data_IF_834169691027
#
_entry.id   IF_834169691027
#
_cell.length_a   1.000
_cell.length_b   1.000
_cell.length_c   1.000
_cell.angle_alpha   90.00
_cell.angle_beta   90.00
_cell.angle_gamma   90.00
#
_symmetry.space_group_name_H-M   'P 1'
#
loop_
_entity.id
_entity.type
_entity.pdbx_description
1 polymer ?
#
# COMPACT_ATOMS: atom_id res chain seq x y z
N UNK A 1 -14.95 2.23 -17.00
CA UNK A 1 -15.17 3.24 -17.15
C UNK A 1 -14.56 4.16 -15.83
N UNK A 2 -14.16 3.83 -14.93
CA UNK A 2 -13.46 4.39 -13.97
C UNK A 2 -12.11 3.69 -13.54
N UNK A 3 -11.24 4.91 -13.72
CA UNK A 3 -10.14 4.24 -13.26
C UNK A 3 -10.07 4.58 -11.64
N UNK A 4 -10.58 4.05 -11.13
CA UNK A 4 -10.97 3.71 -9.90
C UNK A 4 -11.09 2.09 -9.42
N UNK A 5 -9.98 1.62 -10.26
CA UNK A 5 -8.97 0.81 -9.77
C UNK A 5 -8.83 0.95 -8.07
N UNK A 6 -8.58 1.64 -7.61
CA UNK A 6 -8.36 1.80 -6.35
C UNK A 6 -9.35 2.44 -5.20
N UNK A 7 -10.76 1.82 -5.49
CA UNK A 7 -11.42 1.71 -4.16
C UNK A 7 -12.41 0.51 -4.41
N UNK A 8 -11.70 -0.28 -3.41
CA UNK A 8 -13.17 -1.29 -2.58
C UNK A 8 -14.17 -0.99 -2.11
N UNK A 9 -14.83 0.10 -2.26
CA UNK A 9 -16.09 0.63 -1.49
C UNK A 9 -16.87 0.00 -1.33
N UNK A 10 -17.18 -1.45 -2.20
CA UNK A 10 -17.89 -2.86 -2.17
C UNK A 10 -17.82 -3.30 -0.77
N UNK A 11 -16.59 -3.64 0.15
CA UNK A 11 -16.27 -4.61 0.84
C UNK A 11 -16.51 -3.54 1.99
N UNK A 12 -16.86 -2.42 2.37
CA UNK A 12 -17.06 -1.67 3.51
C UNK A 12 -18.66 -2.70 3.82
N UNK A 13 -18.62 -2.21 5.07
CA UNK A 13 -20.37 -2.64 5.96
C UNK A 13 -21.35 -2.27 4.81
N UNK A 14 -22.28 -2.66 4.46
CA UNK A 14 -23.68 -1.95 3.54
C UNK A 14 -23.49 -1.04 3.94
N UNK A 15 -23.98 -0.45 5.21
CA UNK A 15 -24.63 0.57 5.82
C UNK A 15 -23.57 2.19 5.48
N UNK A 16 -22.47 1.54 5.31
CA UNK A 16 -20.66 2.65 5.12
C UNK A 16 -20.69 2.29 3.46
N UNK A 17 -21.05 1.84 2.95
CA UNK A 17 -21.15 1.67 1.25
C UNK A 17 -21.54 3.22 0.85
N UNK A 18 -20.78 3.44 -0.20
CA UNK A 18 -21.19 4.76 -0.72
C UNK A 18 -22.49 4.50 -1.97
N UNK A 19 -23.70 4.61 -1.35
CA UNK A 19 -24.47 4.45 -2.51
C UNK A 19 -24.27 5.19 -3.69
N UNK A 20 -24.37 5.01 -4.93
CA UNK A 20 -24.75 5.85 -5.76
C UNK A 20 -23.38 6.86 -6.66
N UNK A 21 -21.86 6.38 -5.59
CA UNK A 21 -20.80 6.73 -5.48
C UNK A 21 -20.65 7.76 -7.04
N UNK A 22 -20.77 6.88 -8.13
CA UNK A 22 -19.99 6.87 -9.16
C UNK A 22 -21.77 6.71 -10.46
N UNK A 23 -23.05 7.03 -10.10
CA UNK A 23 -23.29 7.39 -11.05
C UNK A 23 -23.50 8.45 -12.21
N UNK A 24 -23.08 9.65 -11.06
CA UNK A 24 -23.21 10.85 -11.44
C UNK A 24 -22.06 10.75 -12.73
N UNK A 25 -20.71 10.32 -12.34
CA UNK A 25 -19.62 10.54 -13.19
C UNK A 25 -19.57 8.72 -14.17
N UNK A 26 -20.43 8.35 -14.29
CA UNK A 26 -20.74 6.95 -15.09
C UNK A 26 -21.69 7.77 -16.39
N UNK A 27 -22.89 8.42 -15.67
CA UNK A 27 -23.90 8.86 -16.96
C UNK A 27 -23.17 10.49 -17.61
N UNK A 28 -22.60 11.29 -16.85
CA UNK A 28 -21.75 11.91 -17.97
C UNK A 28 -20.52 11.44 -18.22
N UNK A 29 -19.90 10.61 -18.26
CA UNK A 29 -19.14 9.63 -19.19
C UNK A 29 -19.80 9.34 -20.26
N UNK A 30 -21.03 8.45 -20.30
CA UNK A 30 -22.19 8.03 -21.77
C UNK A 30 -22.23 9.16 -22.27
N UNK A 31 -22.99 10.03 -21.78
CA UNK A 31 -23.46 11.23 -22.11
C UNK A 31 -22.59 11.86 -23.23
N UNK A 32 -21.46 12.32 -22.51
CA UNK A 32 -20.34 13.19 -23.39
C UNK A 32 -19.95 11.60 -24.28
N UNK A 33 -19.95 10.79 -24.37
CA UNK A 33 -19.23 9.64 -25.25
C UNK A 33 -20.46 9.83 -26.50
N UNK A 34 -21.18 10.17 -26.37
CA UNK A 34 -22.50 10.44 -27.60
C UNK A 34 -22.46 11.62 -28.10
N UNK A 35 -21.96 12.63 -27.82
CA UNK A 35 -21.96 14.20 -28.30
C UNK A 35 -20.34 14.29 -28.49
N UNK A 36 -20.00 13.33 -28.25
CA UNK A 36 -17.78 13.81 -28.59
C UNK A 36 -16.97 12.88 -28.84
N UNK A 37 -16.42 12.95 -30.17
CA UNK A 37 -15.89 11.70 -30.77
C UNK A 37 -14.44 11.53 -30.21
N UNK A 38 -13.75 12.18 -29.62
CA UNK A 38 -12.57 12.32 -28.94
C UNK A 38 -12.69 11.96 -27.28
N UNK A 39 -14.43 12.06 -26.77
CA UNK A 39 -14.79 11.38 -25.36
C UNK A 39 -14.56 9.36 -25.55
N UNK A 40 -16.28 9.71 -27.10
CA UNK A 40 -15.86 8.17 -27.42
C UNK A 40 -14.44 7.57 -27.77
N UNK A 41 -14.10 7.80 -28.67
CA UNK A 41 -12.69 7.02 -28.65
C UNK A 41 -11.76 6.56 -27.06
N UNK A 42 -11.71 7.89 -26.03
CA UNK A 42 -10.94 7.75 -24.98
C UNK A 42 -12.07 6.17 -24.26
N UNK A 43 -13.13 6.31 -24.38
CA UNK A 43 -14.31 5.57 -23.40
C UNK A 43 -13.84 3.88 -24.05
N UNK A 44 -13.36 3.74 -25.51
CA UNK A 44 -13.37 2.25 -25.86
C UNK A 44 -12.33 1.74 -25.91
N UNK A 45 -10.91 2.73 -26.00
CA UNK A 45 -9.24 2.57 -25.82
C UNK A 45 -9.22 1.76 -24.28
N UNK A 46 -9.83 2.54 -23.08
CA UNK A 46 -9.83 1.78 -21.76
C UNK A 46 -10.75 0.26 -21.87
N UNK A 47 -11.91 0.77 -22.73
CA UNK A 47 -12.48 -0.65 -22.93
C UNK A 47 -12.00 -2.13 -23.41
N UNK A 48 -10.79 -1.70 -24.19
CA UNK A 48 -10.43 -2.82 -25.18
C UNK A 48 -9.26 -3.37 -24.87
N UNK A 49 -8.55 -1.99 -23.79
CA UNK A 49 -7.47 -2.81 -22.99
C UNK A 49 -7.47 -3.49 -22.07
N UNK A 50 -9.19 -2.95 -21.19
CA UNK A 50 -9.28 -3.93 -20.27
C UNK A 50 -9.66 -5.35 -20.40
N UNK A 51 -10.52 -5.38 -21.41
CA UNK A 51 -11.07 -6.64 -22.26
C UNK A 51 -9.89 -7.38 -22.31
N UNK A 52 -8.81 -7.01 -23.54
CA UNK A 52 -7.40 -8.29 -23.76
C UNK A 52 -6.76 -8.36 -22.50
N UNK A 53 -6.30 -7.54 -21.94
CA UNK A 53 -5.06 -7.62 -20.98
C UNK A 53 -5.92 -7.54 -19.30
N UNK A 54 -6.47 -7.48 -18.47
CA UNK A 54 -7.26 -8.30 -17.50
C UNK A 54 -8.37 -8.82 -17.44
N UNK A 55 -9.35 -9.00 -18.39
CA UNK A 55 -9.88 -9.58 -17.96
C UNK A 55 -10.11 -10.99 -19.00
N UNK A 56 -9.30 -10.96 -20.17
CA UNK A 56 -8.47 -12.19 -20.96
C UNK A 56 -9.44 -12.42 -21.97
N UNK A 57 -10.18 -11.41 -22.02
CA UNK A 57 -11.66 -11.76 -23.06
C UNK A 57 -10.95 -11.28 -24.59
N UNK A 58 -10.55 -12.38 -25.35
CA UNK A 58 -10.23 -12.21 -27.18
C UNK A 58 -11.00 -11.12 -28.04
N UNK A 59 -10.38 -10.48 -28.37
CA UNK A 59 -11.43 -9.32 -29.34
C UNK A 59 -11.25 -9.64 -30.78
N UNK A 60 -12.27 -11.33 -30.89
CA UNK A 60 -12.82 -11.91 -31.84
C UNK A 60 -13.41 -11.40 -32.86
N UNK A 61 -13.45 -10.59 -34.17
CA UNK A 61 -14.18 -9.56 -35.02
C UNK A 61 -14.13 -8.20 -34.42
N UNK A 62 -13.51 -8.07 -33.25
CA UNK A 62 -13.30 -6.76 -33.02
C UNK A 62 -12.11 -5.71 -32.83
N UNK A 63 -12.07 -4.77 -32.98
CA UNK A 63 -10.31 -3.98 -33.20
C UNK A 63 -9.66 -4.13 -31.99
N UNK A 64 -8.28 -4.22 -31.54
CA UNK A 64 -7.68 -4.75 -30.80
C UNK A 64 -6.96 -3.26 -30.26
N UNK A 65 -6.69 -3.01 -28.84
CA UNK A 65 -6.22 -1.69 -28.36
C UNK A 65 -5.69 -1.03 -28.92
N UNK A 66 -4.63 -1.22 -29.54
CA UNK A 66 -3.93 -0.88 -30.17
C UNK A 66 -4.53 0.30 -31.51
N UNK A 67 -5.52 -0.59 -32.18
CA UNK A 67 -6.33 0.57 -33.05
C UNK A 67 -7.07 1.28 -32.21
N UNK A 68 -7.52 1.54 -30.97
CA UNK A 68 -8.39 2.44 -30.43
C UNK A 68 -7.41 3.75 -29.36
N UNK A 69 -6.23 2.58 -29.23
CA UNK A 69 -5.16 4.08 -29.10
C UNK A 69 -4.40 4.92 -29.94
N UNK A 70 -4.33 4.38 -31.04
CA UNK A 70 -4.34 5.09 -32.57
C UNK A 70 -5.48 6.39 -33.18
N UNK A 71 -7.03 5.68 -32.91
CA UNK A 71 -7.60 6.80 -32.70
C UNK A 71 -7.62 7.86 -31.88
N UNK A 72 -7.53 7.29 -30.59
CA UNK A 72 -7.91 8.14 -29.40
C UNK A 72 -6.34 8.84 -29.86
N UNK A 73 -4.92 8.64 -29.82
CA UNK A 73 -3.53 9.41 -30.35
C UNK A 73 -3.96 10.67 -31.27
N UNK A 74 -4.99 10.34 -32.08
CA UNK A 74 -5.40 10.92 -33.81
C UNK A 74 -6.26 12.16 -32.93
N UNK A 75 -7.15 12.00 -32.11
CA UNK A 75 -8.40 13.01 -31.70
C UNK A 75 -7.93 14.27 -30.68
N UNK A 76 -6.97 13.10 -29.95
CA UNK A 76 -6.15 14.15 -29.12
C UNK A 76 -4.95 15.33 -29.27
N UNK A 77 -4.46 14.73 -30.42
CA UNK A 77 -3.55 15.33 -31.29
C UNK A 77 -4.27 16.97 -31.95
N UNK A 78 -5.17 16.11 -32.47
CA UNK A 78 -6.20 17.57 -33.25
C UNK A 78 -6.70 17.97 -32.42
N UNK A 79 -7.34 17.92 -31.36
CA UNK A 79 -7.58 18.67 -29.78
C UNK A 79 -7.28 19.77 -29.21
N UNK A 80 -5.46 19.13 -29.26
CA UNK A 80 -4.55 19.81 -28.86
C UNK A 80 -4.17 21.32 -30.00
N UNK A 81 -4.14 20.89 -31.13
CA UNK A 81 -4.20 21.73 -32.16
C UNK A 81 -5.06 22.81 -32.18
N UNK A 82 -6.40 22.90 -32.27
CA UNK A 82 -7.56 23.31 -32.07
C UNK A 82 -7.75 24.14 -30.38
N UNK A 83 -6.70 23.72 -29.17
CA UNK A 83 -7.15 24.49 -28.18
C UNK A 83 -5.69 25.56 -28.11
N UNK A 84 -4.73 25.06 -28.99
CA UNK A 84 -3.90 26.02 -29.04
C UNK A 84 -4.19 26.92 -30.16
N UNK A 85 -4.84 27.42 -31.20
CA UNK A 85 -4.95 27.52 -32.31
C UNK A 85 -6.19 28.74 -31.49
N UNK A 86 -7.00 28.24 -30.89
CA UNK A 86 -7.94 29.34 -29.20
C UNK A 86 -7.63 30.17 -28.61
N UNK A 87 -6.37 29.93 -28.19
CA UNK A 87 -5.79 29.67 -27.18
C UNK A 87 -5.93 29.38 -25.74
N UNK A 88 -6.96 28.00 -25.69
CA UNK A 88 -7.71 28.04 -24.28
C UNK A 88 -6.32 26.89 -24.28
N UNK A 89 -6.09 27.18 -22.50
CA UNK A 89 -4.92 26.19 -22.40
C UNK A 89 -5.71 25.10 -21.27
N UNK A 90 -6.85 25.19 -20.81
CA UNK A 90 -7.62 24.03 -19.97
C UNK A 90 -8.70 23.28 -20.55
N UNK A 91 -8.98 22.45 -21.00
CA UNK A 91 -9.80 21.91 -22.02
C UNK A 91 -10.15 20.72 -21.02
N UNK A 92 -11.42 20.68 -20.82
CA UNK A 92 -11.72 19.47 -19.35
C UNK A 92 -11.73 17.92 -20.48
N UNK A 93 -12.08 18.01 -21.40
CA UNK A 93 -12.08 17.11 -22.62
C UNK A 93 -10.94 16.60 -23.19
N UNK A 94 -9.85 17.13 -23.35
CA UNK A 94 -8.59 16.81 -23.49
C UNK A 94 -7.91 16.09 -22.37
N UNK A 95 -8.16 17.07 -21.52
CA UNK A 95 -7.33 16.54 -20.41
C UNK A 95 -7.85 14.79 -19.79
N UNK A 96 -9.16 14.65 -20.06
CA UNK A 96 -9.81 13.39 -19.59
C UNK A 96 -9.23 12.52 -20.49
N UNK A 97 -9.05 12.87 -21.89
CA UNK A 97 -8.33 11.63 -22.89
C UNK A 97 -7.32 11.48 -22.83
N UNK A 98 -6.15 12.40 -22.24
CA UNK A 98 -5.05 12.29 -22.14
C UNK A 98 -5.09 10.86 -20.67
N UNK A 99 -5.73 10.90 -19.73
CA UNK A 99 -6.15 10.28 -18.76
C UNK A 99 -6.44 8.99 -18.94
N UNK A 100 -7.54 8.53 -19.95
CA UNK A 100 -7.54 7.84 -20.76
C UNK A 100 -6.63 7.03 -21.04
N UNK A 101 -5.66 7.64 -22.71
CA UNK A 101 -4.79 7.40 -22.77
C UNK A 101 -3.49 6.81 -21.40
N UNK A 102 -3.07 7.66 -20.98
CA UNK A 102 -2.46 7.07 -19.68
C UNK A 102 -2.69 5.87 -19.27
N UNK A 103 -3.80 5.82 -18.80
CA UNK A 103 -4.56 4.42 -18.10
C UNK A 103 -4.21 3.35 -19.17
N UNK A 104 -4.91 3.36 -20.64
CA UNK A 104 -4.99 2.25 -21.10
C UNK A 104 -2.99 1.82 -21.42
N UNK A 105 -2.13 2.81 -21.44
CA UNK A 105 -1.13 2.40 -21.95
C UNK A 105 -0.32 1.59 -20.65
N UNK A 106 -0.77 2.36 -19.54
CA UNK A 106 -0.72 1.31 -18.39
C UNK A 106 -1.39 -0.18 -18.32
N UNK A 107 -2.08 -0.36 -18.90
CA UNK A 107 -2.65 -1.65 -18.86
C UNK A 107 -2.04 -2.42 -19.88
N UNK A 108 -1.71 -1.49 -20.96
CA UNK A 108 -1.06 -2.35 -21.91
C UNK A 108 0.41 -2.84 -21.69
N UNK A 109 0.70 -2.50 -20.55
CA UNK A 109 2.42 -2.82 -19.93
C UNK A 109 3.12 -1.64 -20.71
N UNK A 110 2.76 -0.43 -21.29
CA UNK A 110 3.61 0.32 -21.87
C UNK A 110 3.80 1.88 -21.27
N UNK A 111 4.31 1.32 -20.08
CA UNK A 111 5.11 2.51 -19.14
C UNK A 111 5.84 3.82 -19.68
N UNK A 112 6.04 3.82 -20.79
CA UNK A 112 6.91 5.42 -21.37
C UNK A 112 6.00 5.77 -21.99
N UNK A 113 5.07 5.25 -22.43
CA UNK A 113 4.08 6.00 -22.94
C UNK A 113 3.17 6.57 -22.18
N UNK A 114 2.68 5.56 -21.53
CA UNK A 114 2.08 6.29 -20.33
C UNK A 114 2.47 7.30 -19.22
N UNK A 115 3.80 7.07 -19.15
CA UNK A 115 4.61 8.42 -18.59
C UNK A 115 4.64 9.38 -19.24
N UNK A 116 4.63 9.63 -20.56
CA UNK A 116 4.74 10.53 -22.10
C UNK A 116 3.32 11.43 -21.33
N UNK A 117 2.09 10.83 -21.28
CA UNK A 117 0.87 11.10 -20.89
C UNK A 117 0.74 11.97 -19.95
N UNK A 118 1.39 10.70 -18.74
CA UNK A 118 0.94 11.72 -17.39
C UNK A 118 1.89 13.39 -17.77
N UNK A 119 3.16 13.33 -18.13
CA UNK A 119 4.15 14.62 -18.40
C UNK A 119 2.82 15.64 -18.97
N UNK A 120 1.98 15.01 -19.76
CA UNK A 120 1.27 15.81 -20.69
C UNK A 120 0.13 16.44 -19.53
N UNK A 121 -0.55 15.53 -19.27
CA UNK A 121 -1.69 15.48 -18.36
C UNK A 121 -0.96 16.79 -16.89
N UNK A 122 0.34 16.36 -16.56
CA UNK A 122 0.55 17.67 -15.46
C UNK A 122 0.64 18.92 -16.25
N UNK A 123 0.71 19.43 -17.47
CA UNK A 123 1.14 20.42 -18.30
C UNK A 123 -0.65 20.74 -18.60
N UNK A 124 -1.25 19.93 -18.24
CA UNK A 124 -2.99 20.60 -18.67
C UNK A 124 -3.88 20.72 -17.57
N UNK A 125 -3.19 20.21 -16.10
CA UNK A 125 -4.11 19.98 -15.33
C UNK A 125 -4.68 21.82 -14.89
N UNK A 126 -5.85 22.32 -14.66
CA UNK A 126 -5.93 23.58 -14.54
C UNK A 126 -5.52 24.30 -13.19
N UNK A 127 -4.78 25.49 -13.16
CA UNK A 127 -4.39 26.11 -12.08
C UNK A 127 -5.11 26.47 -10.85
N UNK A 128 -6.80 26.12 -11.35
CA UNK A 128 -7.88 26.26 -10.32
C UNK A 128 -8.59 25.25 -10.53
N UNK A 129 -8.96 24.30 -9.52
CA UNK A 129 -9.77 23.11 -10.15
C UNK A 129 -11.18 23.80 -10.03
N UNK A 130 -12.13 23.16 -11.15
CA UNK A 130 -13.33 23.39 -11.57
C UNK A 130 -13.67 22.54 -10.03
N UNK A 131 -15.07 23.03 -9.17
CA UNK A 131 -15.70 22.60 -8.70
C UNK A 131 -17.00 21.14 -9.23
N UNK A 132 -16.59 20.92 -10.21
CA UNK A 132 -17.58 19.83 -10.72
C UNK A 132 -16.83 18.33 -10.39
N UNK A 133 -18.13 17.85 -9.58
CA UNK A 133 -17.59 16.39 -9.98
C UNK A 133 -16.62 15.39 -10.82
N UNK A 134 -17.04 15.55 -11.79
CA UNK A 134 -15.93 14.88 -12.89
C UNK A 134 -14.64 15.53 -13.25
N UNK A 135 -14.00 16.57 -12.94
CA UNK A 135 -13.02 16.82 -12.98
C UNK A 135 -12.03 16.51 -11.97
N UNK A 136 -12.79 16.96 -10.65
CA UNK A 136 -11.81 15.97 -9.22
C UNK A 136 -11.95 14.68 -9.79
N UNK A 137 -12.58 13.41 -10.01
CA UNK A 137 -12.56 12.45 -10.74
C UNK A 137 -11.65 11.98 -11.38
N UNK A 138 -11.39 13.40 -12.52
CA UNK A 138 -10.02 13.18 -13.54
C UNK A 138 -9.00 13.08 -13.07
N UNK A 139 -8.91 14.28 -12.02
CA UNK A 139 -7.40 14.68 -10.94
C UNK A 139 -6.97 13.43 -10.58
N UNK A 140 -7.58 13.29 -9.78
CA UNK A 140 -8.22 11.91 -8.51
C UNK A 140 -7.14 10.81 -9.41
N UNK A 141 -7.84 10.74 -10.69
CA UNK A 141 -7.86 8.75 -11.50
C UNK A 141 -6.15 9.40 -12.54
N UNK A 142 -5.46 10.95 -12.35
CA UNK A 142 -4.13 10.73 -13.12
C UNK A 142 -2.85 10.60 -11.76
N UNK A 143 -3.34 10.87 -10.71
CA UNK A 143 -2.41 11.15 -9.97
C UNK A 143 -2.47 9.43 -9.28
N UNK A 144 -3.58 8.68 -9.71
CA UNK A 144 -3.90 6.81 -9.36
C UNK A 144 -3.19 6.80 -10.52
N UNK A 145 -2.92 6.69 -11.70
CA UNK A 145 -2.37 6.34 -12.88
C UNK A 145 -1.10 6.51 -12.57
N UNK A 146 -0.17 7.33 -11.62
CA UNK A 146 0.88 8.18 -11.66
C UNK A 146 1.63 6.60 -10.89
N UNK A 147 0.71 6.70 -9.89
CA UNK A 147 0.98 5.89 -8.44
C UNK A 147 1.16 4.18 -9.42
N UNK A 148 0.28 3.88 -9.93
CA UNK A 148 0.38 2.59 -10.17
C UNK A 148 1.55 2.40 -11.47
N UNK A 149 1.80 3.04 -12.23
CA UNK A 149 2.84 3.13 -12.97
C UNK A 149 4.47 3.16 -11.69
N UNK A 150 4.08 4.02 -11.25
CA UNK A 150 5.11 3.81 -9.79
C UNK A 150 5.76 2.83 -8.93
N UNK A 151 4.60 1.92 -8.73
CA UNK A 151 4.49 0.75 -8.09
C UNK A 151 4.99 -0.33 -8.71
N UNK A 152 4.67 -0.28 -10.23
CA UNK A 152 5.15 -1.02 -11.10
C UNK A 152 6.56 -1.30 -11.49
N UNK A 153 7.26 0.15 -11.50
CA UNK A 153 8.53 0.15 -12.13
C UNK A 153 9.36 0.73 -11.62
N UNK A 154 9.11 1.19 -10.01
CA UNK A 154 10.02 1.90 -9.19
C UNK A 154 10.57 3.03 -9.12
N UNK A 155 9.79 3.33 -9.96
CA UNK A 155 9.48 5.03 -10.83
C UNK A 155 9.31 6.21 -9.45
N UNK A 156 10.08 7.03 -8.86
CA UNK A 156 9.14 8.14 -8.18
C UNK A 156 7.83 9.09 -9.11
N UNK A 157 6.82 9.17 -8.01
CA UNK A 157 5.40 9.88 -8.16
C UNK A 157 5.88 11.24 -8.83
N UNK A 158 5.66 11.74 -10.37
CA UNK A 158 5.61 12.65 -10.85
C UNK A 158 4.59 14.16 -10.05
N UNK A 159 3.28 13.46 -9.81
CA UNK A 159 2.19 14.43 -8.87
C UNK A 159 2.54 14.53 -7.30
N UNK A 160 2.28 15.45 -6.92
CA UNK A 160 1.71 15.51 -5.27
C UNK A 160 0.77 14.62 -5.32
N UNK A 161 0.57 14.30 -3.44
CA UNK A 161 -0.84 13.45 -3.18
C UNK A 161 -1.87 14.68 -3.25
N UNK A 162 -2.77 14.19 -4.17
CA UNK A 162 -3.73 15.33 -4.17
C UNK A 162 -5.26 14.89 -2.87
N UNK A 163 -5.14 13.84 -2.41
CA UNK A 163 -6.51 13.63 -1.58
C UNK A 163 -6.21 12.86 -0.52
N UNK A 164 -5.36 13.59 0.20
CA UNK A 164 -4.45 13.23 1.61
C UNK A 164 -5.22 13.83 2.03
N UNK A 165 -6.54 13.22 3.31
CA UNK A 165 -6.91 13.73 4.33
C UNK A 165 -6.34 14.28 5.27
N UNK A 166 -4.94 14.01 5.47
CA UNK A 166 -4.26 14.50 7.06
C UNK A 166 -4.35 13.52 8.13
N UNK A 167 -3.93 13.84 9.05
CA UNK A 167 -4.17 12.79 10.44
C UNK A 167 -5.57 13.13 11.29
N UNK A 168 -6.23 12.21 11.30
CA UNK A 168 -7.58 12.20 11.76
C UNK A 168 -7.20 13.10 13.23
N UNK A 169 -8.68 14.21 13.80
CA UNK A 169 -8.33 15.29 14.55
C UNK A 169 -8.34 14.31 15.95
N UNK A 170 -7.28 14.58 16.87
CA UNK A 170 -6.66 13.48 17.99
C UNK A 170 -8.23 13.85 19.27
N UNK A 171 -9.26 14.63 18.75
CA UNK A 171 -10.48 14.09 19.94
C UNK A 171 -10.64 13.22 18.85
N UNK A 172 -11.19 13.10 17.67
CA UNK A 172 -11.69 11.83 17.69
C UNK A 172 -11.33 10.59 17.39
N UNK A 173 -9.55 10.52 16.71
CA UNK A 173 -8.89 9.44 17.20
C UNK A 173 -8.72 8.59 18.60
N UNK A 174 -8.95 9.92 19.40
CA UNK A 174 -9.02 9.45 20.90
C UNK A 174 -10.28 8.60 21.09
N UNK A 175 -11.76 9.24 20.46
CA UNK A 175 -12.79 8.40 21.13
C UNK A 175 -13.02 6.95 20.34
N UNK A 176 -12.52 7.33 18.77
CA UNK A 176 -12.25 5.34 18.23
C UNK A 176 -11.18 4.90 19.00
N UNK A 177 -9.97 4.94 19.59
CA UNK A 177 -9.91 4.06 20.39
C UNK A 177 -9.95 3.84 21.45
N UNK A 178 -11.21 4.67 22.39
CA UNK A 178 -11.59 4.48 23.52
C UNK A 178 -12.96 3.47 22.99
N UNK A 179 -13.37 3.74 21.77
CA UNK A 179 -14.74 2.66 21.36
C UNK A 179 -14.11 1.39 20.94
N UNK A 180 -13.19 1.01 20.09
CA UNK A 180 -12.33 0.18 19.65
C UNK A 180 -11.62 -0.82 21.40
N UNK A 181 -11.10 -0.32 22.30
CA UNK A 181 -10.66 -0.59 23.41
C UNK A 181 -11.64 -1.47 24.15
N UNK A 182 -12.78 -0.37 24.50
CA UNK A 182 -14.52 -0.83 25.37
C UNK A 182 -14.98 -2.48 24.38
N UNK A 183 -14.76 -2.56 23.58
CA UNK A 183 -15.36 -3.24 22.34
C UNK A 183 -14.24 -4.53 22.30
N UNK A 184 -13.42 -4.45 22.60
CA UNK A 184 -12.30 -5.87 22.64
C UNK A 184 -12.56 -6.37 24.40
N UNK A 185 -12.57 -5.35 25.23
CA UNK A 185 -12.90 -6.20 26.72
C UNK A 185 -14.12 -6.80 26.78
N UNK A 186 -15.10 -6.51 26.28
CA UNK A 186 -16.26 -7.38 26.04
C UNK A 186 -16.31 -8.99 25.72
N UNK A 187 -15.42 -9.41 25.42
CA UNK A 187 -15.13 -10.72 24.66
C UNK A 187 -14.33 -11.46 25.28
N UNK A 188 -13.97 -10.97 26.37
CA UNK A 188 -13.33 -12.35 27.64
C UNK A 188 -14.58 -13.09 28.28
N UNK A 189 -15.43 -12.83 27.53
CA UNK A 189 -16.77 -13.96 28.32
C UNK A 189 -17.60 -14.49 27.73
N UNK A 190 -17.87 -13.80 26.23
CA UNK A 190 -19.12 -14.31 25.24
C UNK A 190 -19.04 -14.67 23.87
N UNK A 191 -19.01 -15.60 23.11
CA UNK A 191 -19.39 -16.26 21.85
C UNK A 191 -20.36 -14.81 21.33
N UNK A 192 -20.14 -13.30 21.21
CA UNK A 192 -21.23 -12.58 21.02
C UNK A 192 -21.22 -13.11 19.29
N UNK A 193 -22.37 -13.85 18.92
CA UNK A 193 -22.31 -14.03 17.48
C UNK A 193 -22.58 -12.38 16.71
N UNK A 194 -21.58 -12.14 15.92
CA UNK A 194 -21.45 -11.19 14.84
C UNK A 194 -23.41 -10.00 15.20
N UNK A 195 -23.15 -8.62 15.43
CA UNK A 195 -24.15 -8.45 16.16
C UNK A 195 -25.16 -8.06 14.39
N UNK A 196 -24.51 -8.18 13.44
CA UNK A 196 -25.13 -8.38 11.61
C UNK A 196 -25.85 -9.69 11.77
N UNK A 197 -26.88 -9.84 11.28
CA UNK A 197 -27.18 -10.91 10.79
C UNK A 197 -27.84 -10.74 8.97
N UNK A 198 -26.27 -10.07 8.74
CA UNK A 198 -26.29 -10.36 7.20
C UNK A 198 -24.97 -10.96 6.53
N UNK A 199 -25.28 -12.52 5.91
CA UNK A 199 -24.73 -13.07 4.94
C UNK A 199 -23.36 -12.66 5.08
N UNK A 200 -22.80 -13.55 5.90
CA UNK A 200 -20.61 -13.48 6.10
C UNK A 200 -20.46 -12.99 4.18
N UNK A 201 -20.04 -12.28 3.93
CA UNK A 201 -19.36 -12.57 2.37
C UNK A 201 -18.56 -13.50 2.13
N UNK A 202 -19.28 -14.41 1.31
CA UNK A 202 -18.94 -15.83 0.90
C UNK A 202 -17.67 -15.70 0.32
N UNK A 203 -16.38 -15.71 0.89
CA UNK A 203 -14.83 -15.85 0.62
C UNK A 203 -14.98 -16.86 -1.01
N UNK A 204 -15.55 -17.65 -1.10
CA UNK A 204 -15.63 -18.16 -2.22
C UNK A 204 -16.63 -17.32 -3.58
N UNK A 205 -17.52 -16.12 -3.16
CA UNK A 205 -18.09 -15.45 -4.05
C UNK A 205 -16.65 -14.63 -4.92
N UNK A 206 -16.49 -14.41 -6.41
CA UNK A 206 -15.69 -13.60 -7.18
C UNK A 206 -16.11 -12.39 -6.89
N UNK A 207 -15.64 -11.64 -6.37
CA UNK A 207 -16.08 -10.19 -6.80
C UNK A 207 -16.50 -9.91 -8.13
N UNK A 208 -17.77 -9.07 -8.60
CA UNK A 208 -18.65 -8.53 -9.30
C UNK A 208 -17.92 -7.88 -10.07
N UNK A 209 -16.40 -7.30 -9.86
CA UNK A 209 -15.43 -6.52 -10.92
C UNK A 209 -15.52 -8.33 -11.75
N UNK A 210 -15.27 -7.72 -13.06
CA UNK A 210 -14.68 -8.85 -13.98
C UNK A 210 -13.34 -8.62 -14.06
N UNK A 211 -12.53 -9.07 -12.85
CA UNK A 211 -10.90 -9.05 -12.54
C UNK A 211 -11.02 -9.56 -11.61
N UNK A 212 -10.34 -11.01 -11.95
CA UNK A 212 -9.55 -12.20 -10.95
C UNK A 212 -10.31 -13.47 -10.74
N UNK A 213 -9.90 -14.93 -10.85
CA UNK A 213 -10.77 -15.45 -9.89
C UNK A 213 -9.93 -15.75 -8.72
N UNK A 214 -9.86 -14.72 -8.34
CA UNK A 214 -8.70 -14.74 -6.74
C UNK A 214 -9.77 -13.29 -5.63
N UNK A 215 -9.88 -13.74 -4.21
CA UNK A 215 -10.75 -13.67 -3.29
C UNK A 215 -9.94 -11.91 -3.11
N UNK A 216 -11.18 -11.11 -2.60
CA UNK A 216 -10.81 -9.93 -2.26
C UNK A 216 -9.80 -10.03 -0.64
N UNK A 217 -8.33 -9.42 -0.31
CA UNK A 217 -7.98 -9.28 0.80
C UNK A 217 -8.56 -9.07 2.15
N UNK A 218 -10.06 -8.33 1.80
CA UNK A 218 -10.38 -7.23 2.54
C UNK A 218 -11.76 -8.05 2.90
N UNK A 219 -12.16 -9.40 1.77
CA UNK A 219 -13.50 -10.02 2.36
C UNK A 219 -13.49 -10.67 3.71
N UNK A 220 -12.61 -10.62 3.96
CA UNK A 220 -12.77 -11.13 5.61
C UNK A 220 -12.38 -10.26 6.69
N UNK A 221 -12.13 -8.79 6.07
CA UNK A 221 -11.84 -7.64 7.14
C UNK A 221 -12.76 -7.85 8.41
N UNK A 222 -14.32 -8.49 8.19
CA UNK A 222 -14.81 -8.75 9.74
C UNK A 222 -14.56 -9.63 10.24
N UNK A 223 -13.33 -10.33 10.04
CA UNK A 223 -12.85 -11.74 10.77
C UNK A 223 -11.88 -11.43 10.97
N UNK A 224 -10.42 -10.55 10.50
CA UNK A 224 -9.35 -10.18 9.97
C UNK A 224 -8.80 -9.20 11.12
N UNK A 225 -9.65 -8.30 11.04
CA UNK A 225 -9.29 -7.31 11.94
C UNK A 225 -9.71 -7.26 13.26
N UNK A 226 -9.34 -8.29 13.68
CA UNK A 226 -9.05 -8.78 15.47
C UNK A 226 -8.40 -7.41 16.32
N UNK A 227 -8.87 -7.86 17.40
CA UNK A 227 -7.90 -6.07 18.25
C UNK A 227 -6.94 -6.47 18.22
N UNK A 228 -6.08 -7.72 18.39
CA UNK A 228 -4.42 -8.14 18.28
C UNK A 228 -3.79 -7.32 16.81
N UNK A 229 -4.23 -7.44 15.91
CA UNK A 229 -3.77 -7.23 14.25
C UNK A 229 -3.09 -5.37 14.57
N UNK A 230 -1.61 -5.78 14.39
CA UNK A 230 -0.61 -4.80 14.71
C UNK A 230 -0.16 -4.80 16.17
N UNK A 231 0.03 -5.47 16.84
CA UNK A 231 0.67 -5.24 18.22
C UNK A 231 1.82 -5.59 17.94
N UNK A 232 2.01 -6.90 16.61
CA UNK A 232 3.79 -6.50 15.95
C UNK A 232 4.59 -5.46 16.16
N UNK A 233 3.78 -4.74 15.07
CA UNK A 233 4.30 -3.25 14.82
C UNK A 233 4.51 -2.44 16.33
N UNK A 234 3.81 -2.50 16.94
CA UNK A 234 3.64 -1.87 18.16
C UNK A 234 4.98 -2.05 19.06
N UNK A 235 5.21 -3.20 19.22
CA UNK A 235 6.08 -4.06 20.06
C UNK A 235 7.26 -4.00 19.10
N UNK A 236 7.41 -3.75 17.98
CA UNK A 236 8.95 -3.50 17.12
C UNK A 236 8.96 -1.66 17.26
N UNK A 237 7.30 -0.82 17.30
CA UNK A 237 8.14 0.68 17.95
C UNK A 237 8.54 1.07 18.81
N UNK A 238 8.28 0.00 20.08
CA UNK A 238 8.87 0.56 21.16
C UNK A 238 9.75 -0.09 22.06
N UNK A 239 9.87 -1.21 21.41
CA UNK A 239 11.52 -1.63 21.29
C UNK A 239 12.52 -0.71 20.16
N UNK A 240 12.41 0.09 19.10
CA UNK A 240 12.91 1.05 18.43
C UNK A 240 13.62 0.00 17.14
N UNK A 241 13.17 -1.01 17.24
CA UNK A 241 13.02 -1.92 15.70
C UNK A 241 12.71 -1.01 14.27
N UNK A 242 12.04 -0.38 14.35
CA UNK A 242 11.67 0.23 12.98
C UNK A 242 12.09 1.06 12.51
N UNK A 243 13.01 1.19 11.61
CA UNK A 243 13.92 2.14 11.01
C UNK A 243 13.45 3.76 11.33
N UNK A 244 13.88 4.50 11.88
CA UNK A 244 13.72 6.30 11.91
C UNK A 244 12.58 6.72 11.10
N UNK A 245 13.13 6.47 9.36
CA UNK A 245 12.13 6.89 8.29
C UNK A 245 10.83 6.30 8.21
N UNK A 246 10.97 5.01 8.86
CA UNK A 246 9.75 4.62 8.09
C UNK A 246 8.82 4.51 9.56
N UNK A 247 9.37 4.74 10.69
CA UNK A 247 8.59 5.06 12.28
C UNK A 247 7.47 6.10 11.82
N UNK A 248 7.46 7.49 11.20
CA UNK A 248 5.90 7.82 10.78
C UNK A 248 4.75 7.08 10.53
N UNK A 249 5.40 6.31 9.02
CA UNK A 249 4.81 5.74 8.31
C UNK A 249 4.48 4.27 9.33
N UNK A 250 4.81 3.61 10.09
CA UNK A 250 4.02 2.82 10.72
C UNK A 250 3.26 3.63 11.64
N UNK A 251 3.55 4.44 12.28
CA UNK A 251 2.58 4.75 13.23
C UNK A 251 1.24 5.19 12.23
N UNK A 252 1.21 5.90 11.51
CA UNK A 252 0.77 6.12 10.90
C UNK A 252 -1.05 4.65 10.16
N UNK A 253 0.04 3.84 9.74
CA UNK A 253 0.07 2.83 9.86
C UNK A 253 -1.25 2.40 10.50
N UNK A 254 -0.98 2.48 12.01
CA UNK A 254 -1.51 1.56 13.10
C UNK A 254 -2.83 2.80 13.14
N UNK A 255 -2.80 3.84 12.94
CA UNK A 255 -3.76 4.66 13.07
C UNK A 255 -4.97 4.17 12.18
N UNK A 256 -4.86 4.08 11.11
CA UNK A 256 -5.34 3.65 10.00
C UNK A 256 -5.89 2.06 10.15
N UNK A 257 -5.26 1.14 10.50
CA UNK A 257 -5.58 -0.02 11.31
C UNK A 257 -6.55 -0.20 12.04
N UNK A 258 -6.82 0.82 13.08
CA UNK A 258 -7.44 1.17 14.39
C UNK A 258 -8.83 2.01 13.71
N UNK A 259 -8.35 2.68 13.00
CA UNK A 259 -10.05 3.39 12.54
C UNK A 259 -10.78 1.95 11.03
N UNK A 260 -10.06 1.17 10.65
CA UNK A 260 -10.12 0.32 10.13
C UNK A 260 -11.28 -1.39 11.14
N UNK A 261 -10.24 -0.86 12.11
CA UNK A 261 -11.12 -2.27 13.33
C UNK A 261 -12.48 -1.03 13.72
N UNK A 262 -12.31 0.18 14.14
CA UNK A 262 -13.46 0.61 14.16
C UNK A 262 -14.78 0.49 12.96
N UNK A 263 -14.42 0.80 11.92
CA UNK A 263 -15.36 0.89 10.80
C UNK A 263 -16.12 -0.54 10.46
N UNK A 264 -14.70 -1.50 10.56
CA UNK A 264 -15.81 -2.95 10.67
C UNK A 264 -16.45 -3.74 11.78
N UNK A 265 -16.26 -3.37 13.12
CA UNK A 265 -16.21 -3.91 14.11
C UNK A 265 -17.52 -2.87 14.86
N UNK A 266 -17.87 -2.15 14.95
CA UNK A 266 -18.08 -0.73 15.54
C UNK A 266 -19.46 -0.73 15.07
N UNK A 267 -20.89 -0.29 16.16
CA UNK A 267 -22.03 0.03 15.24
C UNK A 267 -22.16 1.63 14.89
N UNK A 268 -21.22 2.59 15.43
CA UNK A 268 -21.26 3.88 15.65
C UNK A 268 -20.06 4.16 14.81
N UNK A 269 -19.65 3.75 13.86
CA UNK A 269 -18.61 3.68 12.52
C UNK A 269 -19.40 4.83 11.38
N UNK A 270 -19.25 6.34 11.36
CA UNK A 270 -19.74 7.05 10.17
C UNK A 270 -19.10 6.39 8.83
N UNK A 271 -19.93 7.34 8.01
CA UNK A 271 -19.60 7.30 6.72
C UNK A 271 -18.03 8.42 5.98
N UNK A 272 -17.64 9.10 7.23
CA UNK A 272 -16.82 9.82 7.35
C UNK A 272 -15.67 9.03 7.46
N UNK A 273 -15.73 8.09 8.41
CA UNK A 273 -14.47 7.41 8.99
C UNK A 273 -13.88 6.62 8.28
N UNK A 274 -14.98 5.76 7.17
CA UNK A 274 -14.55 4.84 6.67
C UNK A 274 -13.75 6.19 4.77
N UNK A 275 -14.60 7.10 4.91
CA UNK A 275 -13.81 7.98 3.41
C UNK A 275 -12.34 8.37 3.97
N UNK A 276 -12.31 8.56 5.32
CA UNK A 276 -10.70 9.23 5.71
C UNK A 276 -10.05 7.80 5.59
N UNK A 277 -10.46 6.76 6.58
CA UNK A 277 -9.66 5.42 6.25
C UNK A 277 -9.26 5.16 4.76
N UNK A 278 -10.26 5.15 3.80
CA UNK A 278 -9.98 4.58 2.48
C UNK A 278 -8.99 5.91 1.38
N UNK A 279 -9.02 6.94 1.93
CA UNK A 279 -7.97 8.17 1.20
C UNK A 279 -6.95 8.03 1.81
N UNK A 280 -6.67 8.01 2.94
CA UNK A 280 -5.42 7.38 4.38
C UNK A 280 -4.71 6.32 3.60
N UNK A 281 -5.04 5.45 3.72
CA UNK A 281 -4.69 4.58 2.95
C UNK A 281 -3.97 4.63 1.59
N UNK A 282 -4.60 5.08 1.02
CA UNK A 282 -3.73 5.08 -0.42
C UNK A 282 -3.06 6.60 -0.74
N UNK A 283 -3.26 7.52 0.12
CA UNK A 283 -1.94 8.66 0.55
C UNK A 283 -0.79 7.79 1.11
N UNK A 284 -0.74 6.66 1.84
CA UNK A 284 0.33 5.92 2.62
C UNK A 284 0.95 5.52 1.56
N UNK A 285 0.18 4.62 -0.11
CA UNK A 285 0.57 3.82 -1.06
C UNK A 285 1.91 5.01 -1.46
N UNK A 286 1.15 6.41 -2.11
CA UNK A 286 2.35 7.64 -2.09
C UNK A 286 3.38 7.77 -1.52
N UNK A 287 3.40 8.21 -0.41
CA UNK A 287 4.00 8.48 0.85
C UNK A 287 4.95 7.35 0.60
N UNK A 288 5.20 5.84 0.91
CA UNK A 288 6.10 5.06 0.40
C UNK A 288 7.02 4.60 -1.01
N UNK A 289 6.17 5.32 -1.78
CA UNK A 289 6.63 5.39 -3.32
C UNK A 289 7.62 6.20 -3.35
N UNK A 290 7.85 7.79 -2.21
CA UNK A 290 8.73 9.06 -2.17
C UNK A 290 9.67 8.83 -1.45
N UNK A 291 9.90 7.57 -0.92
CA UNK A 291 10.40 7.20 0.78
C UNK A 291 12.14 7.03 -0.20
N UNK A 292 12.27 6.68 -1.04
CA UNK A 292 13.56 6.22 -1.70
C UNK A 292 14.17 7.39 -2.29
N UNK A 293 13.53 8.38 -2.87
CA UNK A 293 14.36 9.86 -3.03
C UNK A 293 14.70 10.62 -1.71
N UNK A 294 14.66 9.54 -0.69
CA UNK A 294 15.44 10.09 0.83
C UNK A 294 17.18 10.03 0.33
N UNK A 295 17.74 10.08 0.77
CA UNK A 295 19.36 10.04 0.79
C UNK A 295 19.66 8.61 1.50
N UNK A 296 19.17 8.49 3.15
CA UNK A 296 19.28 7.75 3.70
C UNK A 296 18.88 6.16 3.49
N UNK A 297 18.22 6.19 2.17
CA UNK A 297 17.48 4.73 1.50
C UNK A 297 18.72 4.69 0.58
N UNK A 298 19.77 5.30 0.09
CA UNK A 298 20.64 5.05 -1.18
C UNK A 298 21.83 4.74 -0.76
N UNK A 299 22.41 4.78 0.68
CA UNK A 299 23.29 4.12 1.13
C UNK A 299 23.11 2.49 1.23
N UNK A 300 23.98 1.77 0.65
CA UNK A 300 23.61 0.25 0.75
C UNK A 300 24.11 -0.48 2.34
N UNK A 301 23.57 0.61 3.03
CA UNK A 301 23.58 -0.01 4.45
C UNK A 301 22.97 -0.96 5.21
N UNK A 302 23.18 -1.97 5.88
CA UNK A 302 22.21 -2.78 6.71
C UNK A 302 20.86 -2.08 7.08
N UNK A 303 21.04 -0.93 7.91
CA UNK A 303 19.96 0.20 7.97
C UNK A 303 18.89 0.40 7.00
N UNK A 304 19.51 0.65 5.51
CA UNK A 304 18.71 1.34 4.69
C UNK A 304 17.95 -0.29 4.18
N UNK A 305 18.87 -1.62 4.12
CA UNK A 305 18.33 -2.70 3.55
C UNK A 305 17.06 -3.15 4.18
N UNK A 306 16.62 -3.25 5.55
CA UNK A 306 16.39 -3.19 6.82
C UNK A 306 14.79 -2.47 6.26
N UNK A 307 15.12 -1.07 6.07
CA UNK A 307 14.29 0.04 5.92
C UNK A 307 13.80 -0.33 4.29
N UNK A 308 13.98 -0.59 3.58
CA UNK A 308 13.55 -1.29 2.17
C UNK A 308 12.83 -2.45 2.14
N UNK A 309 13.28 -2.86 3.19
CA UNK A 309 12.66 -4.69 3.09
C UNK A 309 11.26 -4.09 3.47
N UNK A 310 11.67 -3.60 4.85
CA UNK A 310 10.40 -3.03 5.50
C UNK A 310 9.04 -2.29 4.67
N UNK A 311 9.74 -1.21 3.57
CA UNK A 311 8.54 -0.55 2.61
C UNK A 311 8.24 -1.30 1.58
N UNK A 312 8.73 -2.09 1.50
CA UNK A 312 8.26 -2.98 0.06
C UNK A 312 7.33 -4.18 0.57
N UNK A 313 7.28 -4.70 1.76
CA UNK A 313 6.57 -5.43 2.50
C UNK A 313 5.24 -4.92 2.95
N UNK A 314 5.32 -3.50 3.90
CA UNK A 314 4.06 -2.59 3.90
C UNK A 314 3.30 -1.97 2.55
N UNK A 315 3.99 -1.71 1.19
CA UNK A 315 3.42 -1.49 0.32
C UNK A 315 2.75 -2.68 -0.06
N UNK A 316 3.04 -3.88 -0.35
CA UNK A 316 2.38 -4.95 -1.33
C UNK A 316 1.17 -5.14 -0.43
N UNK A 317 1.07 -5.45 1.14
CA UNK A 317 -0.23 -5.35 1.86
C UNK A 317 -0.68 -3.91 1.69
N UNK A 318 -0.21 -3.32 1.31
CA UNK A 318 -1.36 -1.71 1.68
C UNK A 318 -2.00 -2.11 -0.16
N UNK A 319 -0.74 -1.84 -1.18
CA UNK A 319 -1.19 -2.03 -2.43
C UNK A 319 -2.57 -3.22 -2.79
N UNK A 320 -2.64 -4.39 -2.14
CA UNK A 320 -3.51 -5.49 -2.22
C UNK A 320 -4.97 -4.83 -1.09
N UNK A 321 -5.14 -4.06 -0.25
CA UNK A 321 -5.97 -3.56 0.31
C UNK A 321 -6.69 -2.01 -0.37
N UNK A 322 -5.86 -1.65 -1.26
CA UNK A 322 -5.99 -0.52 -1.87
C UNK A 322 -6.16 -0.50 -3.20
N UNK A 323 -5.95 -1.52 -4.30
CA UNK A 323 -6.08 -1.92 -5.76
C UNK A 323 -6.72 -3.32 -5.75
N UNK A 324 -7.25 -3.30 -6.80
CA UNK A 324 -7.96 -4.90 -7.50
C UNK A 324 -7.32 -4.99 -8.31
N UNK A 325 -6.16 -4.47 -9.11
CA UNK A 325 -5.15 -5.04 -10.25
C UNK A 325 -3.50 -4.83 -9.17
N UNK A 326 -3.88 -5.22 -8.40
CA UNK A 326 -2.99 -5.67 -6.89
C UNK A 326 -1.56 -6.74 -7.73
N UNK A 327 -2.48 -7.90 -7.76
CA UNK A 327 -1.46 -8.69 -8.74
C UNK A 327 -1.12 -8.63 -9.81
N UNK A 328 -0.70 -7.70 -10.48
CA UNK A 328 -0.07 -7.63 -11.77
C UNK A 328 1.02 -6.64 -10.96
N UNK A 329 1.19 -6.05 -10.11
CA UNK A 329 1.86 -5.51 -9.54
C UNK A 329 3.01 -6.25 -8.34
N UNK A 330 2.03 -7.54 -7.98
CA UNK A 330 3.17 -8.24 -7.02
C UNK A 330 4.95 -8.50 -7.39
N UNK A 331 4.61 -9.56 -8.45
CA UNK A 331 5.70 -9.80 -9.23
C UNK A 331 6.86 -8.83 -9.04
N UNK A 332 7.15 -7.90 -9.70
CA UNK A 332 8.25 -6.63 -9.65
C UNK A 332 8.71 -6.55 -8.47
N UNK A 333 7.28 -6.16 -7.20
CA UNK A 333 7.92 -5.71 -5.93
C UNK A 333 8.27 -6.67 -5.30
N UNK A 334 7.91 -8.30 -5.51
CA UNK A 334 8.61 -9.57 -4.89
C UNK A 334 10.02 -9.90 -4.95
N UNK A 335 10.22 -9.32 -6.42
CA UNK A 335 11.65 -9.20 -7.00
C UNK A 335 12.78 -8.07 -6.04
N UNK A 336 12.10 -7.06 -6.04
CA UNK A 336 12.45 -5.88 -5.53
C UNK A 336 12.95 -6.27 -3.70
N UNK A 337 11.98 -6.99 -3.16
CA UNK A 337 11.90 -7.48 -1.53
C UNK A 337 13.31 -8.14 -1.85
N UNK A 338 12.90 -9.75 -2.34
CA UNK A 338 14.30 -10.13 -2.74
C UNK A 338 15.30 -9.51 -2.53
N UNK A 339 16.06 -8.60 -3.61
CA UNK A 339 17.09 -7.96 -3.87
C UNK A 339 17.26 -7.40 -2.55
N UNK A 340 16.58 -6.53 -2.03
CA UNK A 340 16.65 -5.95 -0.70
C UNK A 340 16.89 -6.85 0.53
N UNK A 341 16.21 -7.99 0.73
CA UNK A 341 16.69 -8.99 1.78
C UNK A 341 17.65 -10.06 1.59
N UNK A 342 18.70 -9.90 0.56
CA UNK A 342 19.74 -10.50 -0.05
C UNK A 342 20.94 -10.27 0.84
N UNK A 343 21.36 -11.29 1.88
CA UNK A 343 22.58 -11.37 2.84
C UNK A 343 22.12 -10.68 3.98
N UNK A 344 20.77 -10.18 4.11
CA UNK A 344 20.38 -10.50 5.24
C UNK A 344 19.18 -10.70 5.48
N UNK A 345 19.11 -11.97 4.81
CA UNK A 345 17.45 -12.49 4.85
C UNK A 345 17.61 -13.40 5.99
N UNK A 346 18.23 -13.91 6.58
CA UNK A 346 18.26 -14.85 7.80
C UNK A 346 18.63 -14.70 9.22
N UNK A 347 18.70 -13.57 9.52
CA UNK A 347 19.34 -12.81 10.81
C UNK A 347 19.23 -11.15 10.93
N UNK A 348 18.13 -10.80 11.73
CA UNK A 348 18.23 -9.41 11.88
C UNK A 348 18.74 -9.17 13.40
N UNK A 349 18.87 -9.77 14.18
CA UNK A 349 19.18 -9.77 15.63
C UNK A 349 20.42 -9.36 16.09
N UNK A 350 21.99 -9.93 14.98
CA UNK A 350 23.06 -9.70 14.80
C UNK A 350 23.27 -8.46 14.39
N UNK A 351 24.36 -7.54 15.09
CA UNK A 351 25.29 -6.93 15.09
C UNK A 351 26.21 -6.81 14.23
N UNK A 352 26.57 -8.09 13.67
CA UNK A 352 27.94 -9.37 13.08
C UNK A 352 28.01 -9.00 11.44
N UNK A 353 27.54 -8.23 11.26
CA UNK A 353 28.23 -7.87 9.67
C UNK A 353 29.13 -6.23 9.10
N UNK A 354 29.87 -6.69 10.45
CA UNK A 354 31.43 -5.51 10.14
C UNK A 354 31.81 -6.32 8.93
N UNK A 355 30.94 -6.00 7.64
CA UNK A 355 32.09 -6.06 6.46
C UNK A 355 33.45 -5.58 6.55
N UNK A 356 34.23 -6.62 6.20
CA UNK A 356 36.10 -6.11 6.35
C UNK A 356 36.08 -5.01 5.60
N UNK A 357 36.10 -3.96 6.41
CA UNK A 357 37.28 -2.42 5.87
C UNK A 357 38.70 -2.60 6.40
N UNK A 358 39.05 -3.67 6.39
CA UNK A 358 40.63 -3.98 6.84
C UNK A 358 41.60 -4.77 6.19
N UNK A 359 41.38 -4.24 4.33
CA UNK A 359 42.59 -3.88 3.38
C UNK A 359 42.96 -3.52 2.84
N UNK A 360 43.39 -1.80 3.71
CA UNK A 360 44.12 -0.56 2.63
C UNK A 360 45.06 -0.52 3.23
N UNK A 361 46.63 -0.63 2.38
CA UNK A 361 47.70 -0.64 3.40
C UNK A 361 48.02 0.83 3.80
N UNK A 362 48.17 1.81 5.33
CA UNK A 362 48.84 2.39 5.79
C UNK A 362 49.91 3.00 5.45
N UNK A 363 50.73 4.12 4.60
CA UNK A 363 51.57 4.42 4.34
C UNK A 363 51.57 5.66 5.54
N UNK A 364 52.63 5.51 6.39
CA UNK A 364 54.06 7.10 7.43
C UNK A 364 52.92 7.87 6.77
N UNK A 365 53.00 9.52 8.06
CA UNK A 365 53.49 9.49 8.73
C UNK A 365 53.40 10.98 9.74
N UNK A 366 53.94 11.26 10.96
CA UNK A 366 53.76 12.13 11.84
C UNK A 366 53.28 13.32 11.51
N UNK A 367 52.92 14.45 12.12
CA UNK A 367 53.06 14.80 13.98
C UNK A 367 52.25 15.69 14.54
N UNK A 368 52.44 15.60 15.89
CA UNK A 368 51.22 16.13 17.10
C UNK A 368 51.54 17.85 17.07
N UNK A 369 50.91 18.58 18.08
CA UNK A 369 49.90 18.24 19.09
C UNK A 369 48.33 20.19 19.45
N UNK A 370 47.96 19.87 19.75
CA UNK A 370 47.02 20.64 20.08
C UNK A 370 47.25 22.48 20.30
N UNK A 371 46.56 22.85 20.68
CA UNK A 371 45.69 23.39 21.70
C UNK A 371 44.02 24.08 21.74
N UNK A 372 43.25 23.23 22.94
CA UNK A 372 42.47 24.10 23.83
C UNK A 372 41.36 25.24 23.07
N UNK A 373 40.44 25.10 23.52
CA UNK A 373 39.65 26.27 24.14
C UNK A 373 38.24 25.62 24.73
N UNK A 374 38.26 25.43 26.17
CA UNK A 374 36.71 25.28 26.73
C UNK A 374 36.72 26.29 27.18
N UNK A 375 35.69 26.72 28.05
CA UNK A 375 34.50 25.74 28.86
C UNK A 375 32.93 26.15 28.54
N UNK A 376 31.68 25.41 28.39
CA UNK A 376 30.75 25.67 29.85
C UNK A 376 30.05 24.79 29.99
N UNK A 377 29.46 23.82 30.96
CA UNK A 377 28.47 23.37 31.07
C UNK A 377 27.45 24.32 31.85
N UNK A 378 26.33 23.99 31.17
CA UNK A 378 24.67 24.08 31.43
C UNK A 378 23.96 23.15 31.29
N UNK A 379 23.84 22.14 32.22
CA UNK A 379 23.19 20.99 32.61
C UNK A 379 21.66 21.55 32.93
N UNK A 380 20.66 22.00 32.02
CA UNK A 380 18.77 21.32 32.20
C UNK A 380 18.42 20.78 32.01
N UNK A 381 18.11 19.80 33.03
CA UNK A 381 17.46 18.73 32.93
C UNK A 381 15.74 19.42 32.88
N UNK A 382 15.15 18.90 31.43
CA UNK A 382 13.99 19.78 31.30
C UNK A 382 13.07 17.83 31.09
N UNK A 383 13.21 17.60 32.43
CA UNK A 383 12.30 16.99 32.12
C UNK A 383 10.50 16.92 31.73
N UNK A 384 10.59 16.26 30.45
CA UNK A 384 9.37 16.65 29.95
C UNK A 384 8.74 15.17 30.13
N UNK A 385 7.34 15.39 30.26
CA UNK A 385 6.18 14.36 30.98
C UNK A 385 5.89 13.07 29.94
N UNK A 386 6.66 11.79 29.94
CA UNK A 386 5.59 10.77 29.47
C UNK A 386 4.32 10.11 30.16
N UNK A 387 3.42 11.35 29.43
CA UNK A 387 1.14 11.44 30.36
C UNK A 387 1.03 10.87 29.09
N UNK A 388 1.06 9.77 28.46
CA UNK A 388 0.19 8.89 27.19
C UNK A 388 -0.46 8.21 27.68
N UNK A 389 -2.04 7.94 28.13
CA UNK A 389 -2.74 6.86 28.71
C UNK A 389 -2.83 5.69 28.10
N UNK A 390 -1.59 5.14 27.58
CA UNK A 390 -1.55 3.75 27.01
C UNK A 390 -1.63 3.23 29.04
N UNK A 391 -2.29 1.60 28.96
CA UNK A 391 -2.72 1.25 30.06
C UNK A 391 -1.77 0.28 30.92
N UNK A 392 -1.69 -0.45 31.97
CA UNK A 392 -1.30 -0.91 32.89
C UNK A 392 -0.42 -2.40 31.84
N UNK A 393 -1.00 -2.89 31.28
CA UNK A 393 -0.91 -4.00 29.72
C UNK A 393 0.85 -3.81 29.40
N UNK A 394 1.18 -2.28 29.06
CA UNK A 394 2.49 -1.80 28.77
C UNK A 394 3.80 -1.95 29.84
N UNK A 395 3.53 -1.31 30.69
CA UNK A 395 4.57 -1.59 31.82
C UNK A 395 4.98 -3.07 32.02
N UNK A 396 4.03 -4.06 31.68
CA UNK A 396 4.50 -5.33 31.91
C UNK A 396 5.40 -6.17 30.52
N UNK A 397 5.26 -5.36 29.72
CA UNK A 397 6.00 -5.49 28.16
C UNK A 397 7.44 -5.14 28.37
N UNK A 398 8.14 -4.35 29.45
CA UNK A 398 9.01 -3.64 29.43
C UNK A 398 10.00 -5.01 29.94
N UNK A 399 10.14 -6.01 30.34
CA UNK A 399 11.25 -7.21 30.59
C UNK A 399 11.20 -8.08 29.12
N UNK A 400 10.75 -7.82 28.20
CA UNK A 400 11.44 -8.80 27.17
C UNK A 400 11.79 -8.38 25.86
N UNK A 401 13.20 -8.50 25.64
CA UNK A 401 13.76 -7.99 25.02
C UNK A 401 13.05 -8.41 23.80
N UNK A 402 12.69 -7.75 22.64
CA UNK A 402 12.32 -7.94 21.34
C UNK A 402 13.11 -8.21 19.97
N UNK A 403 12.55 -9.14 19.68
CA UNK A 403 13.53 -9.96 18.88
C UNK A 403 13.07 -9.32 17.21
N UNK A 404 14.33 -8.81 16.47
CA UNK A 404 13.90 -8.18 15.25
C UNK A 404 13.89 -9.01 14.27
N UNK A 405 14.07 -10.26 14.53
CA UNK A 405 13.68 -11.33 13.41
C UNK A 405 11.89 -11.69 13.46
N UNK A 406 11.52 -10.70 14.23
CA UNK A 406 9.75 -10.79 14.24
C UNK A 406 9.63 -10.05 12.75
N UNK A 407 10.27 -9.13 12.88
CA UNK A 407 9.99 -8.49 11.53
C UNK A 407 10.29 -8.70 10.26
N UNK A 408 11.73 -9.43 10.80
CA UNK A 408 12.05 -10.48 9.09
C UNK A 408 11.24 -11.41 8.79
N UNK A 409 10.80 -12.26 9.95
CA UNK A 409 9.68 -13.40 9.43
C UNK A 409 8.19 -13.38 8.76
N UNK A 410 7.90 -11.85 9.13
CA UNK A 410 6.58 -11.41 8.67
C UNK A 410 7.17 -11.02 7.64
N UNK A 411 8.20 -10.26 6.99
CA UNK A 411 8.84 -9.56 5.68
C UNK A 411 8.65 -10.55 4.36
N UNK A 412 9.26 -12.12 5.16
CA UNK A 412 9.36 -12.97 4.36
C UNK A 412 8.01 -13.71 4.18
N UNK A 413 7.01 -13.83 5.32
CA UNK A 413 5.95 -14.12 4.88
C UNK A 413 5.32 -13.24 3.79
N UNK A 414 5.26 -12.68 3.46
CA UNK A 414 4.82 -11.57 2.98
C UNK A 414 5.43 -11.90 1.34
N UNK A 415 6.83 -11.42 1.15
CA UNK A 415 7.13 -12.24 -0.07
C UNK A 415 6.83 -13.11 -0.58
N UNK A 416 6.80 -14.60 0.45
CA UNK A 416 6.55 -15.90 0.01
C UNK A 416 4.89 -16.08 -0.07
N UNK A 417 4.26 -15.45 -0.15
CA UNK A 417 2.73 -14.94 0.25
C UNK A 417 2.64 -14.06 -1.57
N UNK A 418 3.35 -12.92 -2.22
CA UNK A 418 3.77 -12.72 -3.10
C UNK A 418 4.06 -13.54 -4.06
N UNK A 419 4.52 -14.15 -3.68
CA UNK A 419 5.79 -15.34 -4.44
C UNK A 419 4.72 -16.20 -5.22
N UNK A 420 3.26 -16.46 -5.31
CA UNK A 420 2.95 -17.84 -4.99
C UNK A 420 2.53 -18.28 -6.30
N UNK A 421 3.09 -19.26 -7.21
CA UNK A 421 3.30 -19.70 -8.46
C UNK A 421 4.17 -19.20 -9.21
N UNK A 422 5.04 -18.35 -8.74
CA UNK A 422 6.60 -18.11 -8.85
C UNK A 422 7.97 -18.48 -8.99
N UNK A 423 8.91 -18.86 -9.46
CA UNK A 423 9.51 -19.37 -9.02
C UNK A 423 10.79 -18.76 -7.75
N UNK A 424 10.44 -17.38 -7.23
CA UNK A 424 10.89 -17.25 -5.98
C UNK A 424 10.14 -17.49 -5.16
N UNK A 425 8.88 -18.39 -5.12
CA UNK A 425 8.34 -18.79 -3.99
C UNK A 425 9.02 -19.46 -2.85
N UNK A 426 9.98 -20.41 -3.76
CA UNK A 426 11.14 -21.45 -3.07
C UNK A 426 11.82 -21.10 -2.38
N UNK A 427 12.34 -19.09 -2.54
CA UNK A 427 13.30 -18.31 -2.60
C UNK A 427 12.89 -18.31 -0.63
N UNK A 428 11.66 -17.89 -0.96
CA UNK A 428 10.73 -17.08 0.43
C UNK A 428 10.75 -17.71 1.43
N UNK A 429 10.22 -19.22 0.91
CA UNK A 429 9.62 -20.21 1.86
C UNK A 429 11.02 -21.00 2.81
N UNK A 430 12.47 -21.30 1.85
CA UNK A 430 13.10 -22.08 2.40
C UNK A 430 13.61 -20.31 3.86
N UNK A 431 13.96 -19.30 3.41
CA UNK A 431 14.35 -18.14 4.80
C UNK A 431 13.37 -18.16 5.81
N UNK A 432 12.12 -18.27 5.35
CA UNK A 432 10.79 -18.28 6.30
C UNK A 432 10.52 -19.14 7.10
N UNK A 433 10.51 -20.43 6.51
CA UNK A 433 10.89 -21.28 7.30
C UNK A 433 12.19 -21.70 8.59
N UNK A 434 13.14 -21.31 8.10
CA UNK A 434 14.17 -21.21 8.49
C UNK A 434 14.89 -19.95 10.04
N UNK A 435 13.63 -19.14 9.69
CA UNK A 435 13.78 -18.12 10.76
C UNK A 435 12.34 -18.50 11.96
N UNK A 436 11.60 -18.92 11.00
CA UNK A 436 10.29 -19.51 12.17
C UNK A 436 10.69 -20.28 12.70
N UNK A 437 11.67 -21.38 12.57
CA UNK A 437 12.10 -22.57 13.77
C UNK A 437 13.43 -22.23 14.20
N UNK A 438 14.11 -21.75 13.64
CA UNK A 438 15.33 -21.28 14.40
C UNK A 438 15.58 -20.00 15.01
N UNK A 439 15.03 -18.81 14.99
CA UNK A 439 15.21 -18.06 15.53
C UNK A 439 13.98 -17.95 16.70
N UNK A 440 12.53 -18.09 16.02
CA UNK A 440 11.41 -17.71 16.74
C UNK A 440 10.85 -19.29 17.54
N UNK A 441 10.98 -19.86 17.02
CA UNK A 441 10.62 -21.46 17.55
C UNK A 441 9.02 -21.52 17.25
N UNK A 442 9.02 -21.36 16.06
CA UNK A 442 7.52 -21.88 15.48
C UNK A 442 7.72 -22.84 14.40
N UNK A 443 7.36 -23.88 15.03
CA UNK A 443 7.18 -25.08 13.72
C UNK A 443 5.78 -25.67 13.90
N UNK A 444 4.97 -24.75 13.49
CA UNK A 444 3.13 -25.38 13.43
C UNK A 444 2.80 -24.28 12.49
N UNK A 445 1.67 -25.08 11.75
CA UNK A 445 0.77 -23.65 11.47
C UNK A 445 0.13 -22.88 12.23
N UNK A 446 -0.54 -23.59 13.55
CA UNK A 446 -1.18 -22.76 14.23
C UNK A 446 -0.31 -21.44 15.12
N UNK A 447 0.99 -22.00 15.25
CA UNK A 447 1.89 -20.81 15.70
C UNK A 447 2.39 -19.82 14.74
N UNK A 448 2.62 -19.99 13.33
CA UNK A 448 2.37 -19.04 12.16
C UNK A 448 1.10 -18.43 11.75
N UNK A 449 -0.12 -18.70 12.17
CA UNK A 449 -1.28 -18.23 12.22
C UNK A 449 -1.36 -17.06 13.27
N UNK A 450 -1.02 -17.66 14.76
CA UNK A 450 -1.16 -16.52 15.38
C UNK A 450 0.13 -15.27 15.29
N UNK A 451 0.94 -15.67 15.31
CA UNK A 451 2.23 -14.65 14.75
C UNK A 451 1.88 -13.62 13.43
N UNK A 452 1.05 -14.10 12.50
CA UNK A 452 0.82 -13.50 11.30
C UNK A 452 -0.37 -12.40 12.15
N UNK A 453 -1.22 -13.05 12.47
CA UNK A 453 -1.89 -12.54 13.58
C UNK A 453 -1.94 -10.98 13.91
N UNK A 454 -0.97 -11.07 14.87
CA UNK A 454 -0.32 -9.96 15.13
C UNK A 454 0.01 -8.59 14.37
N UNK A 455 0.31 -9.21 12.72
CA UNK A 455 0.88 -8.13 12.11
C UNK A 455 -0.18 -7.69 11.29
N UNK A 456 0.43 -7.03 10.13
CA UNK A 456 -1.17 -6.85 8.81
C UNK A 456 -0.80 -7.91 8.19
N UNK A 457 -2.08 -8.95 8.10
CA UNK A 457 -1.95 -10.34 7.86
C UNK A 457 -3.89 -10.32 7.09
N UNK A 458 -3.83 -11.39 6.00
CA UNK A 458 -5.05 -11.95 5.64
C UNK A 458 -5.28 -13.56 5.69
N UNK A 459 -6.14 -13.90 6.44
CA UNK A 459 -6.58 -15.54 6.89
C UNK A 459 -6.87 -15.91 5.65
N UNK A 460 -7.97 -15.36 4.63
CA UNK A 460 -8.12 -16.67 4.18
C UNK A 460 -6.79 -16.58 2.85
N UNK A 461 -6.51 -15.33 1.83
CA UNK A 461 -5.93 -15.29 0.79
C UNK A 461 -4.41 -15.85 1.34
N UNK A 462 -3.55 -15.75 2.95
CA UNK A 462 -2.31 -15.96 3.05
C UNK A 462 -2.27 -17.46 3.79
N UNK A 463 -3.39 -18.12 3.57
CA UNK A 463 -3.91 -19.37 4.03
C UNK A 463 -3.12 -20.57 3.35
N UNK A 464 -2.73 -20.60 2.49
CA UNK A 464 -1.97 -21.56 1.10
C UNK A 464 -0.55 -21.52 1.64
N UNK A 465 -0.13 -20.01 1.48
CA UNK A 465 0.83 -19.72 2.33
C UNK A 465 1.56 -20.20 3.31
N UNK A 466 0.77 -19.85 4.56
CA UNK A 466 0.78 -20.59 5.62
C UNK A 466 0.97 -22.30 5.89
N UNK A 467 -0.02 -22.53 4.86
CA UNK A 467 0.18 -24.04 4.79
C UNK A 467 1.23 -24.93 4.47
N UNK A 468 1.83 -24.18 3.05
CA UNK A 468 3.07 -24.59 2.47
C UNK A 468 4.65 -24.54 3.73
N UNK A 469 4.30 -23.23 4.18
CA UNK A 469 5.21 -23.43 5.19
C UNK A 469 5.31 -23.96 6.14
N UNK A 470 4.21 -24.45 7.22
CA UNK A 470 3.78 -25.01 7.97
C UNK A 470 4.52 -26.43 7.47
N UNK A 471 4.07 -26.98 6.29
CA UNK A 471 4.42 -28.43 5.82
C UNK A 471 5.97 -28.86 5.48
N UNK A 472 6.44 -27.87 4.63
CA UNK A 472 8.36 -27.41 4.82
C UNK A 472 8.46 -27.67 6.33
N UNK A 473 8.37 -26.79 7.07
CA UNK A 473 8.85 -26.89 8.63
C UNK A 473 8.35 -28.42 9.20
N UNK A 474 7.46 -29.00 8.65
CA UNK A 474 7.33 -30.54 9.59
C UNK A 474 8.13 -31.24 8.75
N UNK A 475 9.10 -31.29 8.03
CA UNK A 475 9.81 -32.08 7.09
C UNK A 475 11.29 -31.68 7.54
N UNK A 476 11.70 -30.51 8.34
CA UNK A 476 13.04 -30.21 8.73
C UNK A 476 13.06 -31.23 10.36
#
# INVERSE_FOLDING_TARGET
>A
MTGAHNDKTEILPPRLQPVNRYTTVRDNALQGAMQSRIRFVSIMVIMAARMVHISRIPTIGSPPPEYYLQMTLHEVRGRMMECQDQGISDDASLLRAVQCLALAEYICQRYDAANVHLQAAKKLLPMKPSGHPSDAFTREGIVNIDNLVCIETGRLPIFPVLYDPGPLDEARMTAIREDVMNHSRYRVGANIPFPFGSDIPDATRPSSAFVSHEVDILVDAPMILDWDLGSGFERALAAGAIPPLMTPIVRDLLDVLTVAKYVWRTPDARKEDADWMCKRARAFVHHLLLLPANPDFVENTIKSRKAEALRIAVLLMLIRCTNRVSFRSATPNMRLLQCALYGIDLNWSNDIFRLDQTNLPKDSKDSSPSPSVSPASCSSRTSSPLLGPFGPALRSLQTRQYDENELLLWILLTGHFTAQGEPEEAWFLERASYVAQHHLRIDTYDGLHEFMGRYFYSKTQQKHSLDVVALHLSLL
#
